data_IF_216840253185
#
_entry.id   IF_216840253185
#
_cell.length_a   1.000
_cell.length_b   1.000
_cell.length_c   1.000
_cell.angle_alpha   90.00
_cell.angle_beta   90.00
_cell.angle_gamma   90.00
#
_symmetry.space_group_name_H-M   'P 1'
#
loop_
_entity.id
_entity.type
_entity.pdbx_description
1 polymer ?
#
# COMPACT_ATOMS: atom_id res chain seq x y z
N UNK A 1 18.97 13.09 17.92
CA UNK A 1 18.64 12.47 16.32
C UNK A 1 16.97 12.89 16.27
N UNK A 2 16.36 13.87 16.11
CA UNK A 2 14.95 13.97 15.95
C UNK A 2 15.15 12.92 14.87
N UNK A 3 14.20 11.98 14.92
CA UNK A 3 13.47 11.17 13.79
C UNK A 3 12.94 11.89 13.30
N UNK A 4 12.47 11.81 12.11
CA UNK A 4 11.31 12.76 11.11
C UNK A 4 10.13 11.56 11.48
N UNK A 5 9.14 12.25 12.10
CA UNK A 5 8.07 11.87 12.62
C UNK A 5 7.20 11.80 11.93
N UNK A 6 7.50 10.19 10.50
CA UNK A 6 7.36 10.33 9.74
C UNK A 6 5.81 9.95 9.64
N UNK A 7 4.82 10.96 9.36
CA UNK A 7 3.54 10.86 9.22
C UNK A 7 2.75 10.70 7.97
N UNK A 8 2.79 9.68 7.70
CA UNK A 8 2.46 8.61 6.62
C UNK A 8 1.16 7.36 6.77
N UNK A 9 0.05 8.09 5.78
CA UNK A 9 -1.39 7.27 5.61
C UNK A 9 -0.32 6.62 4.35
N UNK A 10 -1.11 5.20 4.39
CA UNK A 10 -1.57 4.29 3.31
C UNK A 10 -2.70 4.35 2.71
N UNK A 11 -2.77 3.92 1.77
CA UNK A 11 -4.26 3.55 0.83
C UNK A 11 -3.83 2.79 -0.13
N UNK A 12 -4.94 1.83 -0.07
CA UNK A 12 -4.85 1.13 -1.50
C UNK A 12 -6.24 1.36 -2.15
N UNK A 13 -6.43 1.65 -3.54
CA UNK A 13 -7.66 1.61 -4.20
C UNK A 13 -8.07 0.19 -4.35
N UNK A 14 -9.50 0.12 -3.65
CA UNK A 14 -9.66 -1.35 -4.18
C UNK A 14 -10.47 -1.29 -5.89
N UNK A 15 -10.17 -2.19 -6.60
CA UNK A 15 -9.69 -2.17 -8.26
C UNK A 15 -11.21 -2.78 -8.77
N UNK A 16 -11.83 -3.07 -7.42
CA UNK A 16 -13.15 -4.48 -8.15
C UNK A 16 -14.29 -3.04 -8.27
N UNK A 17 -14.07 -1.56 -8.42
CA UNK A 17 -15.27 -0.78 -8.50
C UNK A 17 -15.00 0.65 -9.67
N UNK A 18 -14.24 0.34 -10.53
CA UNK A 18 -14.24 1.46 -11.44
C UNK A 18 -13.89 2.51 -11.09
N UNK A 19 -12.80 2.85 -9.95
CA UNK A 19 -12.85 3.83 -9.51
C UNK A 19 -13.92 5.22 -8.66
N UNK A 20 -15.06 4.68 -8.73
CA UNK A 20 -16.39 5.61 -7.81
C UNK A 20 -16.91 4.66 -6.99
N UNK A 21 -16.26 5.23 -5.90
CA UNK A 21 -16.47 4.62 -4.14
C UNK A 21 -15.74 3.45 -4.03
N UNK A 22 -14.35 3.90 -4.10
CA UNK A 22 -12.99 2.70 -3.40
C UNK A 22 -12.93 3.22 -1.93
N UNK A 23 -13.45 2.32 -1.66
CA UNK A 23 -13.35 2.13 0.39
C UNK A 23 -11.89 1.80 0.24
N UNK A 24 -10.89 2.79 1.20
CA UNK A 24 -9.87 2.54 1.56
C UNK A 24 -9.08 1.36 2.42
N UNK A 25 -8.30 0.65 2.50
CA UNK A 25 -7.57 0.04 3.59
C UNK A 25 -6.52 1.19 4.34
N UNK A 26 -6.90 1.59 5.80
CA UNK A 26 -5.77 2.21 6.11
C UNK A 26 -4.69 1.17 6.46
N UNK A 27 -3.51 1.10 6.17
CA UNK A 27 -2.75 0.23 6.39
C UNK A 27 -1.61 0.51 7.93
N UNK A 28 -1.96 2.31 7.58
CA UNK A 28 -0.75 2.93 8.92
C UNK A 28 -1.89 4.10 8.87
N UNK A 29 -1.84 4.80 9.85
CA UNK A 29 -2.58 6.10 10.79
C UNK A 29 -1.25 7.27 10.79
N UNK A 30 -1.30 8.44 10.95
CA UNK A 30 -0.66 9.46 11.45
C UNK A 30 -0.43 9.20 12.67
N UNK A 31 0.68 9.28 13.34
CA UNK A 31 1.09 9.66 14.54
C UNK A 31 0.90 7.93 15.31
N UNK A 32 1.17 7.47 14.34
CA UNK A 32 1.64 5.91 14.66
C UNK A 32 3.30 5.23 14.86
N UNK A 33 3.51 5.41 15.72
CA UNK A 33 4.67 5.07 16.17
C UNK A 33 5.30 4.12 15.37
N UNK A 34 6.41 3.96 14.44
CA UNK A 34 6.72 3.39 13.53
C UNK A 34 8.43 2.47 13.81
N UNK A 35 9.02 1.43 14.35
CA UNK A 35 9.75 0.76 14.01
C UNK A 35 10.64 0.69 13.05
N UNK A 36 12.08 0.32 13.62
CA UNK A 36 12.91 0.24 11.69
C UNK A 36 12.57 -1.30 11.40
N UNK A 37 12.08 -1.11 10.42
CA UNK A 37 11.61 -2.36 9.15
C UNK A 37 10.49 -3.11 9.67
N UNK A 38 9.79 -2.27 10.06
CA UNK A 38 8.00 -2.12 10.82
C UNK A 38 7.25 -2.72 9.60
N UNK A 39 6.66 -3.94 9.48
CA UNK A 39 5.78 -4.22 8.55
C UNK A 39 3.99 -4.11 8.66
N UNK A 40 3.09 -3.13 8.03
CA UNK A 40 2.07 -3.14 8.28
C UNK A 40 1.42 -4.33 6.71
N UNK A 41 0.46 -5.27 6.81
CA UNK A 41 0.10 -5.63 5.93
C UNK A 41 -1.23 -5.83 6.11
N UNK A 42 -1.52 -6.90 4.86
CA UNK A 42 -3.08 -7.24 4.84
C UNK A 42 -3.15 -8.66 3.75
N UNK A 43 -4.34 -9.30 3.95
CA UNK A 43 -4.80 -10.52 2.96
C UNK A 43 -5.35 -10.01 1.86
N UNK A 44 -5.27 -10.25 0.58
CA UNK A 44 -5.91 -10.07 -0.24
C UNK A 44 -6.09 -11.24 -1.22
N UNK A 45 -8.00 -11.38 -1.79
CA UNK A 45 -7.81 -12.04 -2.44
C UNK A 45 -8.69 -11.57 -3.83
N UNK A 46 -7.84 -11.88 -4.95
CA UNK A 46 -8.66 -11.48 -6.25
C UNK A 46 -9.72 -12.42 -6.30
N UNK A 47 -10.50 -12.01 -7.57
CA UNK A 47 -11.74 -12.72 -7.63
C UNK A 47 -11.46 -13.33 -8.98
N UNK A 48 -11.10 -12.91 -10.30
CA UNK A 48 -11.57 -13.25 -11.47
C UNK A 48 -10.53 -12.61 -12.43
N UNK A 49 -9.63 -11.72 -11.63
CA UNK A 49 -8.23 -11.12 -12.56
C UNK A 49 -7.25 -11.94 -12.60
N UNK A 50 -6.53 -11.13 -13.67
CA UNK A 50 -5.25 -12.07 -14.13
C UNK A 50 -3.90 -11.03 -13.48
N UNK A 51 -4.16 -10.03 -13.65
CA UNK A 51 -3.39 -9.15 -12.82
C UNK A 51 -3.86 -7.50 -12.06
N UNK A 52 -2.67 -7.39 -10.79
CA UNK A 52 -3.34 -6.47 -10.15
C UNK A 52 -2.33 -5.20 -9.90
N UNK A 53 -2.77 -4.24 -9.18
CA UNK A 53 -2.12 -2.81 -9.15
C UNK A 53 -2.50 -2.06 -7.81
N UNK A 54 -1.53 -2.48 -7.02
CA UNK A 54 -1.77 -1.69 -6.14
C UNK A 54 -1.21 -0.02 -6.12
N UNK A 55 -2.11 0.92 -5.57
CA UNK A 55 -1.54 2.02 -5.40
C UNK A 55 -1.45 2.67 -4.50
N UNK A 56 -0.45 3.21 -3.93
CA UNK A 56 0.11 3.91 -2.73
C UNK A 56 0.35 5.18 -2.29
N UNK A 57 -0.93 5.84 -1.30
CA UNK A 57 -1.05 7.32 -1.66
C UNK A 57 -0.75 7.43 0.15
N UNK A 58 -0.31 8.33 -0.24
CA UNK A 58 -0.17 9.15 1.20
C UNK A 58 -0.59 10.57 1.62
N UNK A 59 -0.48 11.05 2.38
CA UNK A 59 -1.16 12.57 3.00
C UNK A 59 -1.17 13.68 4.41
N UNK A 60 -1.17 14.33 4.92
CA UNK A 60 -0.66 15.12 6.00
C UNK A 60 -1.91 15.29 6.43
N UNK A 61 -3.01 15.08 5.85
CA UNK A 61 -4.41 14.95 6.51
C UNK A 61 -5.19 14.36 7.39
N UNK A 62 -5.77 14.78 8.47
CA UNK A 62 -6.32 13.38 9.13
C UNK A 62 -7.88 13.44 8.81
N UNK A 63 -8.56 11.51 9.58
CA UNK A 63 -9.68 11.59 8.59
C UNK A 63 -10.19 11.67 7.64
N UNK A 64 -9.37 11.13 6.81
CA UNK A 64 -9.54 10.69 4.95
C UNK A 64 -10.39 9.34 5.11
N UNK A 65 -11.97 9.99 3.73
CA UNK A 65 -12.66 8.74 4.24
C UNK A 65 -12.07 8.38 2.32
N UNK A 66 -11.67 8.97 1.44
CA UNK A 66 -11.17 9.02 0.37
C UNK A 66 -10.02 9.30 -0.64
N UNK A 67 -9.44 8.69 -1.18
CA UNK A 67 -7.92 8.97 -2.41
C UNK A 67 -8.50 9.93 -3.10
N UNK A 68 -9.60 10.62 -3.27
CA UNK A 68 -9.22 11.53 -4.50
C UNK A 68 -9.66 12.69 -3.88
N UNK A 69 -9.65 13.10 -2.25
CA UNK A 69 -9.67 13.97 -1.45
C UNK A 69 -8.54 14.55 -1.37
N UNK A 70 -9.10 16.21 -1.88
CA UNK A 70 -7.76 16.88 -1.96
C UNK A 70 -6.59 16.80 -0.91
N UNK A 71 -5.27 16.95 -1.24
CA UNK A 71 -4.28 16.57 -0.32
C UNK A 71 -4.23 14.79 -0.26
N UNK A 72 -4.66 14.14 -1.12
CA UNK A 72 -4.10 12.88 -0.93
C UNK A 72 -2.63 12.79 -2.47
N UNK A 73 -1.78 12.12 -1.99
CA UNK A 73 -0.55 12.10 -2.98
C UNK A 73 -0.51 10.68 -3.57
N UNK A 74 -0.20 10.35 -4.58
CA UNK A 74 0.11 9.32 -5.20
C UNK A 74 1.86 9.25 -5.05
N UNK A 75 2.34 8.17 -3.95
CA UNK A 75 3.93 7.85 -3.93
C UNK A 75 4.21 6.96 -5.16
N UNK A 76 3.11 5.81 -5.30
CA UNK A 76 2.80 5.15 -6.41
C UNK A 76 2.43 3.71 -6.73
N UNK A 77 2.87 2.65 -7.85
CA UNK A 77 1.73 1.51 -7.87
C UNK A 77 3.15 0.72 -7.88
N UNK A 78 2.70 -0.96 -7.35
CA UNK A 78 2.68 -2.27 -7.60
C UNK A 78 2.15 -2.57 -7.81
N UNK A 79 2.55 -3.07 -9.50
CA UNK A 79 1.74 -4.00 -10.65
C UNK A 79 2.65 -5.55 -10.19
N UNK A 80 1.23 -6.35 -10.56
CA UNK A 80 1.56 -7.82 -10.06
C UNK A 80 0.88 -8.63 -11.02
N UNK A 81 1.33 -9.72 -11.95
CA UNK A 81 0.65 -10.39 -12.37
C UNK A 81 0.22 -11.55 -11.37
N UNK A 82 -0.99 -12.09 -11.62
CA UNK A 82 -1.79 -12.74 -10.78
C UNK A 82 -1.64 -14.50 -11.33
N UNK A 83 -1.35 -15.50 -10.21
CA UNK A 83 -1.48 -17.14 -11.22
C UNK A 83 -3.05 -17.16 -11.79
N UNK A 84 -2.95 -18.03 -12.21
CA UNK A 84 -4.41 -18.75 -13.22
C UNK A 84 -5.38 -18.11 -12.17
N UNK A 85 -6.40 -18.05 -13.12
CA UNK A 85 -8.14 -17.56 -12.08
C UNK A 85 -8.62 -19.27 -11.47
N UNK A 86 -8.29 -20.40 -12.27
CA UNK A 86 -8.36 -21.17 -12.23
C UNK A 86 -8.11 -21.99 -10.57
N UNK A 87 -7.00 -21.52 -9.88
CA UNK A 87 -6.46 -21.68 -8.60
C UNK A 87 -7.24 -21.23 -7.32
N UNK A 88 -7.60 -23.17 -6.54
CA UNK A 88 -8.79 -22.28 -5.88
C UNK A 88 -8.28 -21.20 -4.93
N UNK A 89 -6.54 -21.45 -4.50
CA UNK A 89 -5.73 -20.28 -3.51
C UNK A 89 -5.26 -19.33 -4.40
N UNK A 90 -5.28 -17.93 -4.41
CA UNK A 90 -4.93 -16.79 -4.80
C UNK A 90 -4.92 -15.78 -3.96
N UNK A 91 -4.77 -16.21 -2.45
CA UNK A 91 -4.03 -15.26 -1.66
C UNK A 91 -2.93 -14.80 -1.90
N UNK A 92 -2.93 -13.22 -1.60
CA UNK A 92 -1.84 -11.86 -1.45
C UNK A 92 -2.22 -11.62 -0.34
N UNK A 93 -0.23 -11.70 0.26
CA UNK A 93 -0.24 -10.50 1.74
C UNK A 93 0.36 -9.86 0.67
N UNK A 94 0.07 -8.35 0.63
CA UNK A 94 0.39 -7.00 0.51
C UNK A 94 1.44 -6.59 1.84
N UNK A 95 2.24 -5.91 2.10
CA UNK A 95 2.89 -5.12 2.82
C UNK A 95 3.47 -3.97 2.96
N UNK A 96 3.40 -3.22 3.46
CA UNK A 96 4.52 -1.95 3.70
C UNK A 96 5.32 -2.27 4.51
N UNK A 97 6.92 -2.33 4.13
CA UNK A 97 7.92 -2.41 5.01
C UNK A 97 8.71 -0.90 5.00
N UNK A 98 8.80 -0.27 6.52
CA UNK A 98 9.06 1.03 6.50
C UNK A 98 10.46 0.87 6.92
N UNK A 99 11.76 0.92 6.03
CA UNK A 99 13.37 0.94 6.24
C UNK A 99 13.47 2.15 6.89
N UNK A 100 15.06 2.39 6.97
CA UNK A 100 15.42 3.72 8.03
C UNK A 100 15.85 4.91 6.51
N UNK A 101 15.95 4.73 5.34
CA UNK A 101 15.49 5.54 4.15
C UNK A 101 14.03 5.40 3.02
N UNK A 102 13.45 4.35 3.34
CA UNK A 102 12.71 3.88 2.32
C UNK A 102 11.70 3.58 2.55
N UNK A 103 10.70 2.85 1.84
CA UNK A 103 9.27 2.20 2.07
C UNK A 103 9.70 1.75 0.67
N UNK A 104 9.50 0.08 1.40
CA UNK A 104 9.52 -1.04 0.68
C UNK A 104 7.38 -1.64 0.52
N UNK A 105 6.81 -1.87 -0.73
CA UNK A 105 5.77 -2.52 -0.94
C UNK A 105 6.37 -3.69 -1.73
N UNK A 106 5.24 -4.27 -0.91
CA UNK A 106 5.65 -5.86 -1.34
C UNK A 106 4.38 -6.73 -1.34
N UNK A 107 4.64 -7.60 -2.05
CA UNK A 107 3.47 -8.99 -2.08
C UNK A 107 3.89 -9.62 -2.27
N UNK A 108 3.61 -11.08 -1.34
CA UNK A 108 4.21 -12.30 -1.38
C UNK A 108 2.52 -13.52 -1.79
N UNK A 109 3.02 -14.23 -2.79
CA UNK A 109 1.97 -15.00 -2.73
C UNK A 109 2.06 -16.40 -2.17
N UNK A 110 0.77 -17.48 -1.90
CA UNK A 110 1.42 -18.70 -1.07
C UNK A 110 2.45 -19.75 -1.90
N UNK A 111 2.85 -19.35 -2.95
CA UNK A 111 3.53 -20.27 -3.63
C UNK A 111 5.05 -19.65 -3.64
N UNK A 112 5.19 -18.56 -2.35
CA UNK A 112 6.31 -18.35 -1.47
C UNK A 112 6.92 -16.95 -3.35
N UNK A 113 6.16 -16.46 -3.99
CA UNK A 113 6.41 -15.58 -5.19
C UNK A 113 6.55 -14.30 -4.77
N UNK A 114 7.34 -13.48 -4.53
CA UNK A 114 7.33 -12.53 -3.85
C UNK A 114 7.37 -11.08 -4.78
N UNK A 115 6.53 -9.94 -4.93
CA UNK A 115 7.12 -8.74 -6.08
C UNK A 115 7.45 -7.58 -5.02
N UNK A 116 8.16 -6.95 -5.24
CA UNK A 116 8.27 -5.33 -4.14
C UNK A 116 9.17 -4.34 -5.60
N UNK A 117 8.82 -2.96 -4.57
CA UNK A 117 9.17 -1.92 -5.18
C UNK A 117 9.60 -1.13 -4.35
N UNK A 118 10.93 -0.51 -4.07
CA UNK A 118 11.17 0.71 -3.27
C UNK A 118 10.91 1.77 -3.41
N UNK A 119 10.34 2.76 -3.14
CA UNK A 119 10.11 4.17 -2.51
C UNK A 119 10.78 5.06 -1.86
N UNK A 120 11.44 6.50 -1.76
CA UNK A 120 12.21 6.72 -1.21
C UNK A 120 10.93 7.78 -0.58
N UNK A 121 11.12 8.37 0.74
CA UNK A 121 10.45 8.70 1.96
C UNK A 121 10.30 10.49 0.65
N UNK A 122 8.81 10.08 0.99
CA UNK A 122 8.38 11.73 0.12
C UNK A 122 8.72 12.90 1.15
N UNK A 123 10.00 13.26 0.50
CA UNK A 123 10.00 15.09 0.80
C UNK A 123 8.92 15.70 1.09
N UNK A 124 9.30 16.39 2.64
CA UNK A 124 8.24 17.56 3.23
C UNK A 124 8.64 18.64 1.97
N UNK A 125 8.02 19.10 1.16
CA UNK A 125 8.37 20.05 0.06
C UNK A 125 7.42 21.22 0.95
N UNK A 126 8.18 21.86 2.09
CA UNK A 126 7.54 23.26 2.28
C UNK A 126 7.00 24.42 1.86
#
# INVERSE_FOLDING_TARGET
MDYPLYQLFWMIEDPTHGGKNCRFKTLVKRGTEITFDQTFSFNFKPESKTSESFAIYYTQKYNIEYCDEPGMTLLGKLNIDLPDVHLDNRRIDFGLTFGQYEIIASTRNENRQKHEITFCYPNDDF
#
